data_IF_557315667510
#
_entry.id   IF_557315667510
#
_cell.length_a   1.000
_cell.length_b   1.000
_cell.length_c   1.000
_cell.angle_alpha   90.00
_cell.angle_beta   90.00
_cell.angle_gamma   90.00
#
_symmetry.space_group_name_H-M   'P 1'
#
loop_
_entity.id
_entity.type
_entity.pdbx_description
1 polymer ?
#
# COMPACT_ATOMS: atom_id res chain seq x y z
N UNK A 1 77.87 15.06 -60.64
CA UNK A 1 76.44 14.41 -60.94
C UNK A 1 76.04 13.23 -59.62
N UNK A 2 74.41 13.82 -59.18
CA UNK A 2 74.01 13.38 -57.86
C UNK A 2 74.20 12.19 -57.44
N UNK A 3 74.59 12.18 -55.92
CA UNK A 3 74.24 11.57 -54.83
C UNK A 3 73.58 12.56 -53.91
N UNK A 4 72.58 11.66 -52.66
CA UNK A 4 71.72 12.00 -52.13
C UNK A 4 70.27 12.51 -52.06
N UNK A 5 69.70 11.43 -52.22
CA UNK A 5 68.24 11.37 -51.46
C UNK A 5 67.52 10.08 -51.92
N UNK A 6 68.28 9.21 -50.74
CA UNK A 6 67.10 7.74 -50.16
C UNK A 6 67.95 7.74 -48.36
N UNK A 7 67.07 8.50 -47.80
CA UNK A 7 67.61 7.75 -46.51
C UNK A 7 66.14 7.92 -45.21
N UNK A 8 65.16 8.61 -45.61
CA UNK A 8 64.04 8.70 -44.76
C UNK A 8 63.07 8.07 -44.78
N UNK A 9 62.99 6.85 -45.61
CA UNK A 9 61.81 6.14 -45.62
C UNK A 9 61.94 4.77 -44.72
N UNK A 10 62.86 4.62 -44.26
CA UNK A 10 63.08 3.23 -43.55
C UNK A 10 62.46 3.36 -42.05
N UNK A 11 62.52 4.80 -41.28
CA UNK A 11 62.43 5.04 -40.42
C UNK A 11 60.72 5.38 -40.09
N UNK A 12 59.53 5.68 -41.54
CA UNK A 12 58.28 6.07 -41.13
C UNK A 12 57.87 5.00 -41.19
N UNK A 13 57.55 3.66 -41.76
CA UNK A 13 57.29 2.12 -41.63
C UNK A 13 56.68 1.94 -40.34
N UNK A 14 57.96 1.50 -39.09
CA UNK A 14 57.41 1.11 -37.10
C UNK A 14 56.49 2.24 -37.10
N UNK A 15 57.04 3.66 -37.28
CA UNK A 15 56.22 4.65 -36.90
C UNK A 15 54.94 4.21 -36.64
N UNK A 16 54.77 4.20 -38.48
CA UNK A 16 53.22 4.07 -39.02
C UNK A 16 52.33 2.44 -37.76
N UNK A 17 53.10 1.70 -37.71
CA UNK A 17 52.90 0.74 -37.40
C UNK A 17 52.46 0.46 -36.19
N UNK A 18 53.57 1.65 -35.24
CA UNK A 18 53.33 1.58 -33.65
C UNK A 18 51.83 2.59 -33.83
N UNK A 19 51.79 3.44 -33.98
CA UNK A 19 50.68 4.21 -34.37
C UNK A 19 49.52 3.84 -34.54
N UNK A 20 49.40 3.18 -35.82
CA UNK A 20 48.16 1.63 -35.68
C UNK A 20 47.89 0.79 -35.01
N UNK A 21 49.17 0.36 -34.31
CA UNK A 21 48.63 -0.18 -32.87
C UNK A 21 48.21 0.19 -31.51
N UNK A 22 48.86 1.72 -31.36
CA UNK A 22 47.88 2.04 -30.32
C UNK A 22 46.92 3.05 -30.69
N UNK A 23 46.39 2.97 -31.89
CA UNK A 23 44.67 3.39 -32.38
C UNK A 23 44.14 1.84 -32.40
N UNK A 24 44.48 1.00 -32.40
CA UNK A 24 43.85 -0.70 -31.84
C UNK A 24 43.88 -0.79 -30.25
N UNK A 25 44.87 -0.01 -29.25
CA UNK A 25 45.00 -0.53 -28.51
C UNK A 25 43.68 0.58 -27.52
N UNK A 26 43.64 1.55 -28.04
CA UNK A 26 42.16 2.30 -27.86
C UNK A 26 40.95 2.18 -28.26
N UNK A 27 40.90 1.26 -28.91
CA UNK A 27 39.13 0.69 -28.90
C UNK A 27 38.49 -0.09 -28.30
N UNK A 28 39.49 -1.14 -27.27
CA UNK A 28 38.87 -2.17 -26.94
C UNK A 28 38.73 -1.50 -25.28
N UNK A 29 38.86 -0.21 -24.87
CA UNK A 29 38.68 -0.21 -23.90
C UNK A 29 36.65 0.37 -23.57
N UNK A 30 35.89 0.57 -24.48
CA UNK A 30 34.83 1.47 -24.64
C UNK A 30 33.51 0.29 -24.48
N UNK A 31 33.41 -1.22 -24.17
CA UNK A 31 31.89 -1.96 -24.81
C UNK A 31 31.35 -2.33 -23.48
N UNK A 32 32.19 -1.74 -21.69
CA UNK A 32 31.29 -1.81 -20.70
C UNK A 32 30.72 -0.99 -20.14
N UNK A 33 30.56 0.23 -21.15
CA UNK A 33 30.45 1.57 -19.94
C UNK A 33 28.61 2.04 -20.81
N UNK A 34 28.27 1.60 -22.21
CA UNK A 34 27.10 2.09 -22.53
C UNK A 34 25.95 1.52 -22.44
N UNK A 35 25.87 0.36 -21.57
CA UNK A 35 24.78 -0.01 -21.40
C UNK A 35 23.29 0.61 -20.61
N UNK A 36 24.56 1.56 -19.23
CA UNK A 36 23.70 2.05 -18.40
C UNK A 36 23.42 3.38 -18.70
N UNK A 37 24.16 3.92 -19.82
CA UNK A 37 23.91 5.42 -20.43
C UNK A 37 22.48 5.45 -20.76
N UNK A 38 21.98 4.78 -21.60
CA UNK A 38 20.88 4.52 -22.28
C UNK A 38 19.69 5.28 -21.21
N UNK A 39 19.84 4.29 -20.00
CA UNK A 39 18.76 4.13 -18.83
C UNK A 39 17.54 4.89 -18.86
N UNK A 40 18.85 6.03 -18.42
CA UNK A 40 17.36 7.50 -18.14
C UNK A 40 16.57 7.93 -19.27
N UNK A 41 17.20 7.48 -20.51
CA UNK A 41 16.90 8.18 -21.74
C UNK A 41 15.87 7.03 -22.12
N UNK A 42 15.85 5.72 -22.33
CA UNK A 42 14.68 4.77 -22.14
C UNK A 42 13.07 5.36 -21.26
N UNK A 43 13.51 5.39 -19.96
CA UNK A 43 12.42 5.26 -19.07
C UNK A 43 11.58 6.78 -19.66
N UNK A 44 12.52 7.55 -20.18
CA UNK A 44 11.57 8.76 -20.66
C UNK A 44 10.66 8.36 -21.39
N UNK A 45 11.29 7.40 -22.61
CA UNK A 45 10.80 7.19 -24.21
C UNK A 45 9.53 6.54 -23.44
N UNK A 46 9.61 5.49 -22.89
CA UNK A 46 8.56 4.95 -22.44
C UNK A 46 7.22 5.36 -21.33
N UNK A 47 7.74 6.49 -20.23
CA UNK A 47 6.79 7.20 -20.04
C UNK A 47 6.11 8.18 -21.36
N UNK A 48 6.85 8.47 -21.97
CA UNK A 48 6.23 9.34 -22.96
C UNK A 48 5.13 8.05 -23.84
N UNK A 49 5.19 6.96 -24.22
CA UNK A 49 4.75 6.20 -24.58
C UNK A 49 3.32 5.92 -24.19
N UNK A 50 3.59 4.93 -23.14
CA UNK A 50 2.69 5.10 -21.77
C UNK A 50 1.57 6.29 -21.90
N UNK A 51 1.43 7.90 -22.06
CA UNK A 51 0.64 8.23 -21.87
C UNK A 51 0.16 8.35 -23.51
N UNK A 52 0.79 8.21 -24.29
CA UNK A 52 -0.29 7.87 -25.70
C UNK A 52 -1.39 6.93 -25.71
N UNK A 53 -0.65 5.69 -24.93
CA UNK A 53 -1.23 4.69 -25.26
C UNK A 53 -2.44 4.51 -24.28
N UNK A 54 -2.19 5.31 -22.99
CA UNK A 54 -3.23 4.97 -21.75
C UNK A 54 -3.95 6.53 -21.91
N UNK A 55 -3.87 7.16 -22.31
CA UNK A 55 -4.43 8.90 -22.27
C UNK A 55 -5.81 8.51 -22.67
N UNK A 56 -6.59 7.40 -22.96
CA UNK A 56 -8.07 7.15 -22.73
C UNK A 56 -8.17 6.02 -21.62
N UNK A 57 -7.66 5.96 -20.89
CA UNK A 57 -7.58 5.37 -19.49
C UNK A 57 -8.81 5.23 -18.41
N UNK A 58 -10.02 4.71 -18.65
CA UNK A 58 -11.01 4.85 -17.67
C UNK A 58 -11.48 4.29 -16.47
N UNK A 59 -11.81 4.55 -15.63
CA UNK A 59 -12.20 4.10 -14.34
C UNK A 59 -12.34 2.57 -14.92
N UNK A 60 -12.38 1.58 -13.65
CA UNK A 60 -12.85 0.38 -13.37
C UNK A 60 -11.67 -0.62 -14.83
N UNK A 61 -10.91 -0.08 -15.10
CA UNK A 61 -10.35 -0.53 -16.51
C UNK A 61 -8.80 -0.70 -16.19
N UNK A 62 -7.96 -1.96 -16.65
CA UNK A 62 -6.93 -1.69 -17.25
C UNK A 62 -6.38 -0.84 -18.55
N UNK A 63 -4.93 -0.79 -18.77
CA UNK A 63 -4.47 -0.55 -20.14
C UNK A 63 -2.73 -1.45 -20.15
N UNK A 64 -2.95 -1.37 -21.18
CA UNK A 64 -1.41 -2.51 -21.66
C UNK A 64 -0.67 -1.02 -21.74
N UNK A 65 -0.11 -0.81 -21.25
CA UNK A 65 0.95 0.51 -21.03
C UNK A 65 2.43 0.11 -22.19
N UNK A 66 3.23 -0.70 -22.06
CA UNK A 66 3.88 -0.71 -22.73
C UNK A 66 4.32 -1.94 -22.82
N UNK A 67 5.23 -2.53 -23.91
CA UNK A 67 5.74 -4.34 -24.17
C UNK A 67 6.12 -5.44 -22.43
N UNK A 68 5.68 -6.22 -23.03
CA UNK A 68 5.78 -7.11 -22.05
C UNK A 68 4.51 -7.09 -20.78
N UNK A 69 3.69 -6.66 -21.34
CA UNK A 69 2.09 -7.01 -20.40
C UNK A 69 2.05 -8.29 -20.66
N UNK A 70 1.43 -9.44 -19.86
CA UNK A 70 0.58 -10.54 -19.67
C UNK A 70 -0.85 -10.36 -18.27
N UNK A 71 -1.60 -10.83 -18.98
CA UNK A 71 -3.22 -10.82 -18.11
C UNK A 71 -3.73 -12.56 -17.80
N UNK A 72 -4.48 -13.13 -17.24
CA UNK A 72 -5.53 -13.77 -16.95
C UNK A 72 -6.22 -13.05 -16.61
N UNK A 73 -7.63 -13.76 -17.50
CA UNK A 73 -9.33 -13.31 -17.35
C UNK A 73 -10.01 -14.17 -16.71
N UNK A 74 -11.36 -13.83 -15.91
CA UNK A 74 -12.26 -15.28 -15.80
C UNK A 74 -12.69 -16.10 -16.60
N UNK A 75 -12.66 -15.25 -17.90
CA UNK A 75 -13.84 -16.34 -18.92
C UNK A 75 -12.36 -16.27 -19.78
N UNK A 76 -13.05 -17.60 -20.90
CA UNK A 76 -11.89 -17.49 -22.12
C UNK A 76 -11.94 -16.35 -23.14
N UNK A 77 -11.05 -15.84 -23.57
CA UNK A 77 -10.68 -14.64 -24.29
C UNK A 77 -10.15 -14.75 -25.73
N UNK A 78 -10.51 -13.77 -26.74
CA UNK A 78 -9.81 -13.96 -28.04
C UNK A 78 -8.13 -14.03 -27.64
N UNK A 79 -7.36 -14.50 -28.63
CA UNK A 79 -5.85 -14.77 -28.54
C UNK A 79 -5.41 -13.03 -28.98
N UNK A 80 -6.29 -12.61 -29.06
CA UNK A 80 -5.82 -11.25 -29.53
C UNK A 80 -5.73 -10.16 -28.52
N UNK A 81 -7.14 -10.33 -27.73
CA UNK A 81 -7.61 -9.82 -26.48
C UNK A 81 -6.71 -9.53 -25.42
N UNK A 82 -6.21 -7.88 -25.57
CA UNK A 82 -5.27 -7.31 -24.55
C UNK A 82 -3.48 -7.77 -24.61
N UNK A 83 -3.04 -7.65 -25.69
CA UNK A 83 -2.06 -8.59 -26.45
C UNK A 83 -1.07 -6.85 -26.59
N UNK A 84 -1.32 -6.21 -27.02
CA UNK A 84 -0.56 -4.66 -27.98
C UNK A 84 -1.17 -3.41 -26.70
N UNK A 85 0.19 -2.23 -26.45
CA UNK A 85 0.12 -1.65 -26.51
C UNK A 85 -1.12 -0.73 -26.93
N UNK A 86 -1.80 0.09 -25.64
CA UNK A 86 -3.25 0.52 -25.87
C UNK A 86 -4.00 -0.08 -25.59
N UNK A 87 -4.62 -1.47 -25.60
CA UNK A 87 -5.27 -1.93 -25.67
C UNK A 87 -5.83 -1.63 -24.16
N UNK A 88 -7.24 -2.03 -23.72
CA UNK A 88 -7.97 -1.49 -22.93
C UNK A 88 -8.58 -2.65 -22.43
N UNK A 89 -8.80 -3.64 -21.18
CA UNK A 89 -9.51 -4.47 -20.36
C UNK A 89 -10.39 -3.67 -18.81
N UNK A 90 -11.85 -4.23 -18.85
CA UNK A 90 -12.10 -3.81 -17.66
C UNK A 90 -11.64 -4.49 -16.75
N UNK A 91 -11.13 -4.32 -15.87
CA UNK A 91 -10.69 -5.14 -14.46
C UNK A 91 -11.75 -6.11 -13.56
N UNK A 92 -13.38 -5.78 -14.44
CA UNK A 92 -14.14 -6.77 -13.92
C UNK A 92 -13.62 -7.96 -14.45
N UNK A 93 -13.32 -8.14 -15.89
CA UNK A 93 -12.52 -9.37 -15.92
C UNK A 93 -11.55 -9.96 -15.82
N UNK A 94 -10.39 -8.98 -15.74
CA UNK A 94 -8.74 -9.26 -15.05
C UNK A 94 -9.08 -10.14 -13.64
N UNK A 95 -8.09 -11.63 -14.15
CA UNK A 95 -8.25 -12.33 -12.69
C UNK A 95 -6.59 -11.57 -12.34
N UNK A 96 -5.69 -12.13 -13.24
CA UNK A 96 -4.11 -11.46 -13.19
C UNK A 96 -3.83 -10.76 -13.73
N UNK A 97 -2.94 -9.78 -13.68
CA UNK A 97 -2.42 -8.33 -14.81
C UNK A 97 -0.91 -9.13 -14.11
N UNK A 98 0.16 -9.46 -14.97
CA UNK A 98 1.23 -9.28 -14.69
C UNK A 98 2.27 -8.51 -15.75
N UNK A 99 3.82 -8.03 -15.44
CA UNK A 99 4.44 -7.03 -16.78
C UNK A 99 5.37 -7.75 -15.74
N UNK A 100 6.71 -7.77 -17.10
CA UNK A 100 7.80 -8.14 -16.90
C UNK A 100 9.19 -6.96 -16.79
N UNK A 101 10.13 -7.80 -15.83
CA UNK A 101 11.66 -6.89 -15.66
C UNK A 101 12.47 -6.18 -17.22
N UNK A 102 12.86 -5.46 -17.06
CA UNK A 102 13.82 -4.54 -18.01
C UNK A 102 14.58 -5.70 -18.63
N UNK A 103 14.59 -5.98 -19.89
CA UNK A 103 15.58 -6.36 -20.52
C UNK A 103 16.47 -5.46 -21.07
N UNK A 104 17.66 -5.75 -20.60
CA UNK A 104 18.72 -4.56 -21.11
C UNK A 104 19.06 -5.02 -22.99
N UNK A 105 18.83 -5.96 -23.49
CA UNK A 105 19.30 -6.33 -24.43
C UNK A 105 18.52 -5.97 -25.56
N UNK A 106 17.19 -6.16 -25.07
CA UNK A 106 15.76 -5.77 -26.10
C UNK A 106 14.93 -4.50 -26.15
N UNK A 107 15.95 -3.71 -24.67
CA UNK A 107 15.33 -2.45 -24.48
C UNK A 107 13.19 -2.66 -23.90
N UNK A 108 13.06 -3.90 -23.77
CA UNK A 108 11.73 -4.48 -23.57
C UNK A 108 11.55 -4.00 -21.90
N UNK A 109 10.54 -3.10 -21.46
CA UNK A 109 10.25 -3.47 -19.69
C UNK A 109 8.33 -3.42 -19.65
N UNK A 110 8.54 -4.22 -19.11
CA UNK A 110 6.47 -4.23 -19.09
C UNK A 110 6.21 -2.79 -18.01
N UNK A 111 5.49 -2.33 -18.48
CA UNK A 111 4.50 -1.12 -17.31
C UNK A 111 3.11 -1.41 -17.76
N UNK A 112 2.02 -1.98 -16.71
CA UNK A 112 0.69 -1.58 -17.46
C UNK A 112 0.12 -0.39 -16.33
N UNK A 113 -0.94 -0.05 -16.46
CA UNK A 113 -1.92 0.92 -15.80
C UNK A 113 -3.13 0.16 -15.03
N UNK A 114 -3.48 0.67 -14.32
CA UNK A 114 -5.13 0.54 -13.88
C UNK A 114 -5.56 1.63 -13.27
N UNK A 115 -6.96 2.49 -12.96
CA UNK A 115 -7.57 2.96 -12.19
C UNK A 115 -8.96 2.13 -11.49
N UNK A 116 -8.60 1.79 -10.58
CA UNK A 116 -10.31 0.83 -10.07
C UNK A 116 -10.31 2.39 -9.03
N UNK A 117 -11.70 1.95 -9.12
CA UNK A 117 -12.94 2.15 -8.10
C UNK A 117 -12.36 2.12 -6.55
N UNK A 118 -12.48 1.27 -5.94
CA UNK A 118 -11.76 0.97 -4.57
C UNK A 118 -13.23 1.54 -4.15
N UNK A 119 -13.29 1.67 -2.63
CA UNK A 119 -14.52 2.01 -1.95
C UNK A 119 -14.46 3.69 -2.49
N UNK A 120 -14.31 3.91 -3.83
CA UNK A 120 -14.86 5.89 -3.88
C UNK A 120 -16.21 5.22 -4.21
N UNK A 121 -17.05 6.24 -4.65
CA UNK A 121 -18.24 6.39 -4.69
C UNK A 121 -18.68 6.52 -6.22
N UNK A 122 -19.74 5.60 -6.86
CA UNK A 122 -19.91 6.06 -8.52
C UNK A 122 -20.13 7.44 -8.75
N UNK A 123 -20.32 7.94 -7.70
CA UNK A 123 -20.95 9.45 -8.57
C UNK A 123 -19.80 10.91 -8.45
N UNK A 124 -18.49 10.56 -7.98
CA UNK A 124 -17.79 11.13 -7.61
C UNK A 124 -16.85 10.98 -9.30
N UNK A 125 -17.04 11.72 -10.61
CA UNK A 125 -16.25 11.37 -11.30
C UNK A 125 -14.82 12.04 -11.98
N UNK A 126 -13.81 11.34 -12.21
CA UNK A 126 -12.69 11.43 -12.29
C UNK A 126 -12.11 10.93 -11.54
N UNK A 127 -12.56 10.33 -10.13
CA UNK A 127 -11.55 9.88 -8.74
C UNK A 127 -11.94 8.34 -9.50
N UNK A 128 -10.25 7.78 -9.39
CA UNK A 128 -10.04 6.13 -9.02
C UNK A 128 -8.78 6.60 -8.49
N UNK A 129 -8.26 4.88 -7.84
CA UNK A 129 -7.20 4.70 -7.24
C UNK A 129 -6.22 4.35 -8.58
N UNK A 130 -5.64 4.95 -8.77
CA UNK A 130 -4.13 4.55 -9.66
C UNK A 130 -3.44 3.89 -9.34
N UNK A 131 -3.50 2.54 -10.32
CA UNK A 131 -2.33 1.44 -10.08
C UNK A 131 -1.02 1.55 -11.10
N UNK A 132 0.39 1.92 -10.77
CA UNK A 132 0.80 1.74 -11.93
C UNK A 132 2.10 0.56 -11.69
N UNK A 133 2.17 -0.86 -12.54
CA UNK A 133 2.90 -2.02 -12.33
C UNK A 133 4.23 -1.62 -13.26
N UNK A 134 5.28 -1.61 -12.74
CA UNK A 134 6.56 -1.45 -13.08
C UNK A 134 7.74 -2.48 -13.00
N UNK A 135 8.46 -2.64 -13.81
CA UNK A 135 9.33 -4.00 -14.28
C UNK A 135 8.08 -5.41 -13.99
N UNK A 136 9.11 -6.44 -12.81
CA UNK A 136 8.37 -7.75 -12.41
C UNK A 136 7.44 -7.08 -11.44
N UNK A 137 6.04 -7.16 -12.23
CA UNK A 137 5.07 -7.01 -10.68
C UNK A 137 3.69 -7.81 -11.35
N UNK A 138 3.00 -8.59 -10.22
CA UNK A 138 1.85 -9.19 -10.76
C UNK A 138 1.27 -8.77 -9.83
N UNK A 139 -0.28 -8.11 -10.09
CA UNK A 139 -1.74 -8.30 -9.16
C UNK A 139 -2.71 -9.40 -9.68
N UNK A 140 -3.04 -10.15 -8.39
CA UNK A 140 -4.08 -11.11 -8.76
C UNK A 140 -5.49 -9.80 -8.08
N UNK A 141 -6.15 -9.92 -8.43
CA UNK A 141 -7.82 -9.58 -8.09
C UNK A 141 -8.27 -10.74 -7.10
N UNK A 142 -8.50 -10.48 -5.61
CA UNK A 142 -8.91 -11.20 -4.58
C UNK A 142 -10.05 -10.58 -4.14
N UNK A 143 -10.81 -10.00 -4.97
CA UNK A 143 -12.45 -9.94 -4.75
C UNK A 143 -13.09 -10.95 -5.15
N UNK A 144 -13.95 -11.90 -4.38
CA UNK A 144 -14.62 -13.12 -5.01
C UNK A 144 -15.93 -12.35 -5.61
N UNK A 145 -16.10 -13.30 -6.84
CA UNK A 145 -17.22 -12.80 -7.44
C UNK A 145 -18.41 -12.44 -7.33
N UNK A 146 -18.80 -13.45 -5.88
CA UNK A 146 -20.24 -12.94 -4.76
C UNK A 146 -20.16 -11.73 -4.34
N UNK A 147 -18.49 -11.27 -3.92
CA UNK A 147 -18.42 -10.38 -3.24
C UNK A 147 -18.34 -8.66 -4.47
N UNK A 148 -18.23 -9.29 -5.71
CA UNK A 148 -18.14 -7.66 -6.29
C UNK A 148 -19.40 -7.02 -6.19
N UNK A 149 -19.09 -5.42 -6.31
CA UNK A 149 -20.04 -4.86 -6.47
C UNK A 149 -20.36 -4.42 -7.90
N UNK A 150 -21.51 -5.02 -8.38
CA UNK A 150 -22.13 -4.63 -9.43
C UNK A 150 -22.94 -3.60 -9.69
N UNK A 151 -22.62 -2.71 -10.17
CA UNK A 151 -23.08 -1.26 -10.46
C UNK A 151 -24.34 -1.38 -10.72
N UNK A 152 -25.84 -0.80 -10.41
CA UNK A 152 -26.96 -1.09 -11.02
C UNK A 152 -26.91 0.40 -11.25
N UNK A 153 -28.34 0.98 -12.11
CA UNK A 153 -28.49 2.33 -12.59
C UNK A 153 -29.27 2.76 -11.25
N UNK A 154 -28.66 4.39 -10.34
CA UNK A 154 -28.79 4.58 -9.26
C UNK A 154 -30.27 5.12 -9.48
N UNK A 155 -31.15 4.89 -8.59
CA UNK A 155 -32.22 5.45 -7.87
C UNK A 155 -32.40 6.70 -7.16
N UNK A 156 -33.32 7.83 -8.32
CA UNK A 156 -33.22 8.92 -8.17
C UNK A 156 -34.46 8.97 -6.54
N UNK A 157 -34.61 10.17 -5.87
CA UNK A 157 -34.94 9.83 -4.41
C UNK A 157 -35.15 11.50 -3.72
N UNK A 158 -36.04 12.10 -3.33
CA UNK A 158 -36.19 13.25 -2.52
C UNK A 158 -36.60 13.19 -1.46
N UNK A 159 -35.13 13.79 -0.66
CA UNK A 159 -35.64 14.21 1.04
C UNK A 159 -37.22 14.75 1.56
N UNK A 160 -37.77 13.81 2.23
CA UNK A 160 -39.40 14.36 2.87
C UNK A 160 -39.12 15.10 4.09
N UNK A 161 -38.34 15.59 4.94
CA UNK A 161 -38.14 15.84 5.76
C UNK A 161 -36.50 16.31 5.85
N UNK A 162 -36.05 17.12 7.00
CA UNK A 162 -34.17 17.22 6.95
C UNK A 162 -33.46 16.03 7.81
N UNK A 163 -32.42 15.82 7.08
CA UNK A 163 -31.74 14.53 7.42
C UNK A 163 -30.19 14.52 7.50
N UNK A 164 -29.84 13.72 8.32
CA UNK A 164 -28.72 13.42 8.55
C UNK A 164 -27.46 12.64 7.59
N UNK A 165 -26.60 13.60 6.85
CA UNK A 165 -25.88 12.10 6.41
C UNK A 165 -24.45 11.50 7.52
N UNK A 166 -24.93 10.01 7.18
CA UNK A 166 -23.79 9.45 7.59
C UNK A 166 -22.19 9.17 7.64
N UNK A 167 -21.60 8.77 8.47
CA UNK A 167 -20.46 7.54 7.39
C UNK A 167 -20.52 6.05 7.26
N UNK A 168 -21.56 5.52 7.81
CA UNK A 168 -22.29 4.39 7.53
C UNK A 168 -23.73 4.00 8.02
N UNK A 169 -24.02 3.05 7.72
CA UNK A 169 -25.69 2.25 8.03
C UNK A 169 -26.07 1.72 9.22
N UNK A 170 -26.23 3.63 9.57
CA UNK A 170 -26.37 3.54 11.16
C UNK A 170 -26.71 4.54 12.19
N UNK A 171 -27.48 4.47 13.05
CA UNK A 171 -27.54 5.61 13.92
C UNK A 171 -26.59 5.79 15.01
N UNK A 172 -25.46 4.82 15.16
CA UNK A 172 -24.21 4.72 15.87
C UNK A 172 -22.88 5.53 15.08
N UNK A 173 -23.01 5.54 13.73
CA UNK A 173 -21.81 5.94 13.05
C UNK A 173 -22.19 7.66 13.38
N UNK A 174 -20.86 8.40 12.92
CA UNK A 174 -20.65 9.67 13.03
C UNK A 174 -21.57 10.54 11.97
N UNK A 175 -22.29 11.49 12.22
CA UNK A 175 -22.67 12.24 11.26
C UNK A 175 -22.22 13.38 10.80
N UNK A 176 -21.84 13.17 9.30
CA UNK A 176 -20.78 13.85 8.19
C UNK A 176 -21.29 14.81 7.45
N UNK A 177 -22.70 15.30 7.91
CA UNK A 177 -23.42 16.16 7.25
C UNK A 177 -24.84 16.33 7.54
N UNK A 178 -25.68 17.21 6.52
CA UNK A 178 -26.88 17.24 6.66
C UNK A 178 -27.36 17.97 5.17
N UNK A 179 -28.94 17.40 5.20
CA UNK A 179 -29.67 17.48 4.00
C UNK A 179 -31.06 18.02 4.59
N UNK A 180 -31.42 19.43 3.72
CA UNK A 180 -32.66 19.80 3.68
C UNK A 180 -34.01 18.90 3.09
N UNK A 181 -35.20 19.54 3.43
CA UNK A 181 -35.89 18.90 2.72
C UNK A 181 -36.43 19.14 1.14
N UNK A 182 -37.13 18.45 0.89
CA UNK A 182 -37.00 18.74 -0.60
C UNK A 182 -35.30 18.15 -1.52
N UNK A 183 -34.29 18.02 -0.73
CA UNK A 183 -33.30 17.74 -1.57
C UNK A 183 -33.53 16.59 -2.55
N UNK A 184 -33.33 16.53 -3.71
CA UNK A 184 -33.02 15.18 -4.76
C UNK A 184 -31.56 14.33 -4.40
N UNK A 185 -31.39 13.68 -4.68
CA UNK A 185 -30.49 13.13 -5.01
C UNK A 185 -30.44 11.74 -5.20
N UNK A 186 -29.40 10.75 -5.73
CA UNK A 186 -29.20 9.23 -6.25
C UNK A 186 -28.93 8.66 -5.45
N UNK A 187 -29.59 7.32 -4.89
CA UNK A 187 -28.73 6.17 -4.26
C UNK A 187 -28.54 4.93 -5.13
N UNK A 188 -27.39 4.11 -5.01
CA UNK A 188 -27.06 3.45 -5.19
C UNK A 188 -26.57 2.06 -4.59
N UNK A 189 -27.25 2.39 -3.37
CA UNK A 189 -27.30 0.81 -2.66
C UNK A 189 -28.24 0.50 -1.37
N UNK A 190 -28.07 -0.12 -0.98
CA UNK A 190 -28.83 -0.19 0.13
C UNK A 190 -27.69 -1.22 1.19
N UNK A 191 -28.66 -1.01 2.45
CA UNK A 191 -27.87 -1.25 3.66
C UNK A 191 -28.11 -3.01 3.81
N UNK A 192 -27.52 -4.07 4.46
CA UNK A 192 -28.44 -5.39 3.99
C UNK A 192 -29.59 -5.62 4.71
N UNK A 193 -30.27 -4.55 5.92
CA UNK A 193 -31.75 -4.75 6.41
C UNK A 193 -32.37 -3.77 5.37
N UNK A 194 -31.88 -3.27 4.80
CA UNK A 194 -32.47 -2.16 3.58
C UNK A 194 -32.74 -1.21 4.50
N UNK A 195 -32.55 -0.67 5.42
CA UNK A 195 -32.90 0.61 5.98
C UNK A 195 -32.32 2.09 5.96
N UNK A 196 -30.94 1.97 5.25
CA UNK A 196 -30.51 2.48 5.06
C UNK A 196 -30.12 2.49 3.51
N UNK A 197 -29.81 4.35 2.77
CA UNK A 197 -29.00 4.36 1.38
C UNK A 197 -28.19 4.50 1.57
N UNK A 198 -27.45 4.10 0.51
CA UNK A 198 -25.69 5.11 0.12
C UNK A 198 -26.20 5.65 -0.84
N UNK A 199 -25.82 7.08 -0.45
CA UNK A 199 -25.37 8.27 -1.31
C UNK A 199 -23.62 8.60 -1.49
N UNK A 200 -23.83 9.84 -2.69
CA UNK A 200 -22.37 10.32 -2.53
C UNK A 200 -23.00 11.64 -1.64
N UNK A 201 -22.31 12.08 -1.16
CA UNK A 201 -21.73 13.27 0.05
C UNK A 201 -20.69 13.72 -0.09
N UNK A 202 -20.74 14.86 -0.37
CA UNK A 202 -19.00 15.73 -0.51
C UNK A 202 -17.98 15.05 -1.10
N UNK A 203 -18.35 14.29 -2.11
CA UNK A 203 -17.34 13.65 -2.80
C UNK A 203 -17.09 11.81 -2.04
N UNK A 204 -17.53 11.65 -1.53
CA UNK A 204 -17.23 10.05 -0.78
C UNK A 204 -18.92 9.78 -0.22
N UNK A 205 -18.67 8.08 -0.25
CA UNK A 205 -19.64 7.51 0.35
C UNK A 205 -20.51 7.75 1.73
N UNK A 206 -21.54 7.91 1.33
CA UNK A 206 -22.52 8.44 3.06
C UNK A 206 -23.74 7.75 3.30
N UNK A 207 -24.19 7.81 4.12
CA UNK A 207 -25.29 6.83 4.45
C UNK A 207 -26.15 7.97 4.76
N UNK A 208 -27.99 7.61 4.43
CA UNK A 208 -29.05 8.07 4.86
C UNK A 208 -30.08 7.33 5.38
N UNK A 209 -30.94 7.89 6.18
CA UNK A 209 -32.12 6.51 6.45
C UNK A 209 -32.71 6.50 5.49
N UNK A 210 -33.51 5.30 4.64
CA UNK A 210 -34.49 5.28 4.10
C UNK A 210 -36.22 5.85 4.31
N UNK A 211 -36.39 5.72 5.43
CA UNK A 211 -37.59 6.09 6.05
C UNK A 211 -37.51 7.65 5.99
N UNK A 212 -36.53 8.42 5.77
CA UNK A 212 -36.72 10.06 5.26
C UNK A 212 -36.59 10.28 3.71
N UNK A 213 -36.60 9.40 3.04
CA UNK A 213 -36.75 9.59 1.65
C UNK A 213 -38.27 8.95 0.91
N UNK A 214 -38.45 9.86 0.25
CA UNK A 214 -39.52 9.42 -1.14
C UNK A 214 -38.36 8.91 -2.07
N UNK A 215 -38.25 7.53 -2.36
CA UNK A 215 -37.65 6.76 -3.59
C UNK A 215 -38.89 5.94 -4.33
N UNK A 216 -38.03 6.40 -5.54
CA UNK A 216 -38.52 5.90 -6.57
C UNK A 216 -38.81 4.07 -6.95
N UNK A 217 -39.95 3.54 -7.50
CA UNK A 217 -40.55 2.10 -7.24
C UNK A 217 -39.44 1.35 -7.52
N UNK A 218 -38.56 1.34 -8.26
CA UNK A 218 -37.40 1.32 -9.03
C UNK A 218 -35.94 0.69 -7.92
N UNK A 219 -36.22 1.34 -6.27
CA UNK A 219 -35.68 0.89 -4.78
C UNK A 219 -35.06 -0.26 -4.51
N UNK A 220 -35.82 -1.47 -5.15
CA UNK A 220 -36.00 -2.82 -4.46
C UNK A 220 -35.11 -3.43 -5.47
N UNK A 221 -34.47 -2.83 -6.75
CA UNK A 221 -32.88 -3.21 -7.85
C UNK A 221 -31.84 -2.77 -7.27
N UNK A 222 -31.93 -1.83 -6.19
CA UNK A 222 -30.59 -1.62 -5.42
C UNK A 222 -29.78 -2.44 -4.88
N UNK A 223 -28.38 -2.78 -5.03
CA UNK A 223 -27.78 -3.39 -4.57
C UNK A 223 -27.41 -3.61 -3.37
N UNK A 224 -27.23 -4.36 -1.94
CA UNK A 224 -26.39 -4.26 -1.24
C UNK A 224 -24.98 -3.78 -0.78
N UNK A 225 -24.64 -3.05 -0.54
CA UNK A 225 -23.66 -2.73 0.13
C UNK A 225 -23.26 -3.23 1.41
N UNK A 226 -22.48 -4.21 1.98
CA UNK A 226 -22.09 -4.82 3.32
C UNK A 226 -20.68 -4.31 3.31
N UNK A 227 -19.84 -4.77 4.54
CA UNK A 227 -18.84 -4.54 4.73
C UNK A 227 -17.79 -5.85 4.32
N UNK A 228 -18.21 -6.78 3.50
CA UNK A 228 -17.73 -7.79 2.53
C UNK A 228 -18.01 -7.31 1.24
N UNK A 229 -18.69 -6.10 0.53
CA UNK A 229 -19.14 -6.11 -1.30
C UNK A 229 -17.42 -5.06 -1.23
N UNK A 230 -17.07 -5.39 -1.88
CA UNK A 230 -16.13 -4.84 -2.74
C UNK A 230 -15.84 -4.46 -4.19
N UNK A 231 -15.43 -3.85 -4.86
CA UNK A 231 -14.94 -3.39 -6.09
C UNK A 231 -14.04 -3.80 -6.79
N UNK A 232 -13.46 -4.26 -7.86
CA UNK A 232 -12.53 -5.22 -8.42
C UNK A 232 -11.13 -4.32 -8.16
N UNK A 233 -9.94 -5.29 -7.71
CA UNK A 233 -8.97 -4.28 -7.05
C UNK A 233 -8.89 -4.07 -6.23
N UNK A 234 -9.82 -3.65 -4.91
CA UNK A 234 -10.39 -3.10 -3.55
C UNK A 234 -9.46 -4.03 -2.82
N UNK A 235 -9.46 -5.50 -3.14
CA UNK A 235 -8.54 -6.58 -2.46
C UNK A 235 -7.82 -7.31 -3.54
N UNK A 236 -6.36 -7.24 -3.35
CA UNK A 236 -5.51 -7.60 -4.06
C UNK A 236 -4.49 -8.50 -3.53
N UNK A 237 -3.95 -9.46 -3.86
CA UNK A 237 -1.93 -10.02 -3.76
C UNK A 237 -1.22 -9.37 -4.90
N UNK A 238 -0.25 -8.97 -4.76
CA UNK A 238 0.94 -8.66 -5.20
C UNK A 238 2.28 -8.87 -5.30
N UNK A 239 2.65 -9.27 -6.12
CA UNK A 239 4.23 -9.86 -6.21
C UNK A 239 5.10 -8.76 -6.83
N UNK A 240 6.46 -8.33 -6.35
CA UNK A 240 7.64 -8.00 -7.28
C UNK A 240 8.70 -9.14 -7.46
N UNK A 241 9.68 -8.95 -8.47
CA UNK A 241 10.47 -9.80 -8.79
C UNK A 241 11.73 -8.89 -7.92
N UNK A 242 12.62 -9.59 -6.83
CA UNK A 242 13.80 -9.12 -5.82
C UNK A 242 14.56 -9.40 -6.46
N UNK A 243 15.95 -8.70 -6.57
CA UNK A 243 16.65 -9.12 -7.44
C UNK A 243 18.01 -8.07 -7.61
N UNK A 244 18.83 -8.51 -8.44
CA UNK A 244 19.66 -7.20 -9.44
C UNK A 244 19.32 -6.55 -10.25
N UNK A 245 18.68 -5.22 -10.28
CA UNK A 245 18.41 -4.77 -11.27
C UNK A 245 18.81 -4.63 -12.72
N UNK A 246 18.36 -4.45 -13.38
CA UNK A 246 19.13 -4.41 -15.26
C UNK A 246 19.30 -2.82 -15.00
N UNK A 247 18.71 -2.06 -14.37
CA UNK A 247 18.94 -0.43 -14.21
C UNK A 247 18.20 -0.02 -13.04
N UNK A 248 18.64 0.74 -12.03
CA UNK A 248 18.66 1.37 -10.97
C UNK A 248 17.22 2.33 -10.92
N UNK A 249 17.07 3.00 -11.98
CA UNK A 249 15.66 3.85 -12.54
C UNK A 249 14.99 3.18 -12.59
N UNK A 250 14.76 1.72 -13.40
CA UNK A 250 13.57 0.89 -13.63
C UNK A 250 13.26 -0.35 -12.76
N UNK A 251 12.97 0.07 -11.83
CA UNK A 251 12.81 -0.69 -10.64
C UNK A 251 11.50 -1.45 -10.69
N UNK A 252 11.61 -2.67 -10.09
CA UNK A 252 10.11 -3.98 -10.29
C UNK A 252 9.13 -3.06 -9.13
N UNK A 253 8.23 -2.55 -9.04
CA UNK A 253 7.42 -2.00 -7.91
C UNK A 253 5.67 -1.44 -9.01
N UNK A 254 5.40 -1.33 -7.66
CA UNK A 254 3.80 -1.40 -7.75
C UNK A 254 3.76 0.04 -7.09
N UNK A 255 3.15 0.92 -7.59
CA UNK A 255 2.65 2.62 -6.81
C UNK A 255 1.42 2.25 -6.88
N UNK A 256 0.59 2.94 -5.76
CA UNK A 256 -0.57 2.87 -5.83
C UNK A 256 -0.72 4.05 -5.23
N UNK A 257 -2.17 5.01 -5.96
CA UNK A 257 -2.20 6.20 -5.78
C UNK A 257 -3.62 6.58 -5.73
N UNK A 258 -4.24 6.90 -4.80
CA UNK A 258 -5.60 7.59 -4.25
C UNK A 258 -6.07 9.04 -4.45
N UNK A 259 -7.13 8.94 -4.66
CA UNK A 259 -7.36 11.07 -5.33
C UNK A 259 -6.56 11.86 -4.14
N UNK A 260 -6.47 13.06 -4.14
CA UNK A 260 -6.17 13.96 -3.01
C UNK A 260 -7.20 14.27 -2.24
N UNK A 261 -7.25 14.43 -0.94
CA UNK A 261 -7.82 14.70 0.06
C UNK A 261 -9.15 13.74 0.07
N UNK A 262 -9.07 11.96 -0.15
CA UNK A 262 -9.71 11.61 0.07
C UNK A 262 -8.95 10.04 0.58
N UNK A 263 -9.59 9.65 1.26
CA UNK A 263 -8.91 8.14 2.12
C UNK A 263 -9.65 6.78 1.63
N UNK A 264 -8.67 6.04 1.11
CA UNK A 264 -9.28 5.04 0.57
C UNK A 264 -8.85 3.71 0.94
N UNK A 265 -9.76 2.49 0.95
CA UNK A 265 -9.34 1.40 2.01
C UNK A 265 -9.45 0.73 0.99
N UNK A 266 -7.75 -0.47 1.01
CA UNK A 266 -7.46 -1.74 0.53
C UNK A 266 -7.41 -2.39 1.53
N UNK A 267 -7.42 -3.51 0.84
CA UNK A 267 -6.74 -4.96 1.27
C UNK A 267 -5.74 -5.53 0.38
N UNK A 268 -4.01 -5.62 0.64
CA UNK A 268 -3.22 -5.84 0.07
C UNK A 268 -2.74 -7.26 0.82
N UNK A 269 -2.39 -8.40 0.28
CA UNK A 269 -2.11 -10.10 0.47
C UNK A 269 -2.44 -10.02 1.92
N UNK A 270 -3.49 -9.39 1.72
CA UNK A 270 -4.51 -9.86 2.95
C UNK A 270 -4.29 -8.72 4.29
N UNK A 271 -3.51 -8.17 4.49
CA UNK A 271 -3.40 -7.01 5.29
C UNK A 271 -4.43 -5.66 4.67
N UNK A 272 -5.43 -4.92 5.86
CA UNK A 272 -5.91 -3.82 5.43
C UNK A 272 -5.21 -2.72 5.82
N UNK A 273 -5.84 -1.87 5.19
CA UNK A 273 -4.92 -0.47 5.40
C UNK A 273 -6.03 0.77 4.58
N UNK A 274 -5.86 2.20 5.16
CA UNK A 274 -5.86 3.28 4.26
C UNK A 274 -5.05 3.91 3.67
N UNK A 275 -5.60 4.86 2.48
CA UNK A 275 -4.30 5.73 2.32
C UNK A 275 -5.04 6.56 1.29
N UNK A 276 -4.57 7.97 1.64
CA UNK A 276 -5.33 8.70 1.08
C UNK A 276 -4.43 9.61 0.63
N UNK A 277 -3.35 9.01 -0.20
CA UNK A 277 -1.64 8.91 -0.68
C UNK A 277 -1.15 8.26 -1.89
N UNK A 278 0.09 8.41 -2.40
CA UNK A 278 0.77 7.99 -3.15
C UNK A 278 1.67 6.80 -2.21
N UNK A 279 1.65 5.73 -2.46
CA UNK A 279 2.27 4.81 -1.76
C UNK A 279 3.11 3.68 -2.95
N UNK A 280 4.08 3.05 -2.60
CA UNK A 280 4.74 2.35 -3.38
C UNK A 280 5.17 0.78 -2.65
N UNK A 281 5.16 -0.02 -3.50
CA UNK A 281 4.88 -1.73 -2.97
C UNK A 281 5.96 -2.46 -3.60
N UNK A 282 6.62 -3.00 -2.95
CA UNK A 282 8.27 -3.55 -3.71
C UNK A 282 8.64 -5.21 -2.76
N UNK A 283 8.69 -6.26 -2.70
CA UNK A 283 9.08 -7.25 -2.43
C UNK A 283 11.34 -7.42 -2.60
N UNK A 284 11.57 -7.06 -1.08
CA UNK A 284 12.81 -6.99 -0.76
C UNK A 284 13.51 -8.45 -1.13
N UNK A 285 12.73 -9.20 -0.78
CA UNK A 285 13.24 -10.47 -0.63
C UNK A 285 11.76 -11.75 -0.75
N UNK A 286 11.48 -12.93 -1.02
CA UNK A 286 11.05 -13.85 -0.80
C UNK A 286 9.88 -13.80 0.25
N UNK A 287 10.00 -13.67 1.55
CA UNK A 287 9.50 -13.42 2.46
C UNK A 287 9.35 -11.98 3.01
N UNK A 288 9.57 -10.90 2.63
CA UNK A 288 9.19 -10.09 2.84
C UNK A 288 9.00 -8.77 2.26
N UNK A 289 7.86 -7.69 2.39
CA UNK A 289 7.31 -6.81 1.33
C UNK A 289 7.55 -5.58 1.97
N UNK A 290 7.63 -4.65 1.63
CA UNK A 290 8.38 -3.22 2.01
C UNK A 290 7.06 -2.53 1.38
N UNK A 291 6.73 -1.23 2.08
CA UNK A 291 5.77 -0.48 2.09
C UNK A 291 6.64 0.70 1.98
N UNK A 292 6.55 2.26 0.81
CA UNK A 292 6.88 3.23 1.17
C UNK A 292 6.20 4.56 1.18
N UNK A 293 6.33 5.06 1.40
CA UNK A 293 5.21 6.38 1.19
C UNK A 293 5.91 7.69 0.65
N UNK A 294 5.26 7.89 -0.32
CA UNK A 294 5.98 8.17 -1.60
C UNK A 294 5.20 10.55 -1.03
N UNK A 295 4.08 10.02 -0.98
CA UNK A 295 3.18 11.74 -0.70
C UNK A 295 2.12 11.00 0.11
N UNK A 296 1.63 11.79 1.33
CA UNK A 296 0.54 12.08 2.20
C UNK A 296 1.22 11.02 3.59
N UNK A 297 -0.32 10.29 3.76
CA UNK A 297 0.44 8.85 4.94
C UNK A 297 -0.30 8.32 4.19
N UNK A 298 0.03 6.56 4.76
CA UNK A 298 -0.80 5.38 4.99
C UNK A 298 -0.74 4.95 6.35
N UNK A 299 -2.12 4.41 6.87
CA UNK A 299 -2.75 4.01 7.73
C UNK A 299 -2.87 2.28 7.61
N UNK A 300 -1.63 1.50 8.32
CA UNK A 300 -1.49 0.07 8.72
C UNK A 300 -2.45 -0.45 9.43
N UNK A 301 -3.03 -1.55 9.11
CA UNK A 301 -3.54 -2.48 10.58
C UNK A 301 -4.89 -1.55 10.52
N UNK A 302 -6.30 -2.66 11.22
CA UNK A 302 -7.53 -1.69 10.92
C UNK A 302 -7.54 -1.82 12.86
N UNK A 303 -8.40 -0.95 13.58
CA UNK A 303 -9.09 -0.73 14.66
C UNK A 303 -7.94 -0.13 15.44
N UNK A 304 -7.48 0.11 16.72
CA UNK A 304 -6.98 0.92 17.97
C UNK A 304 -5.42 1.15 17.85
N UNK A 305 -4.91 0.10 16.46
CA UNK A 305 -3.46 0.15 16.73
C UNK A 305 -3.08 0.64 15.50
N UNK A 306 -3.57 1.28 14.59
CA UNK A 306 -2.98 2.18 13.35
C UNK A 306 -1.46 2.37 13.34
N UNK A 307 -1.02 2.05 12.81
CA UNK A 307 0.79 2.12 12.54
C UNK A 307 0.43 3.09 11.14
N UNK A 308 0.89 4.45 11.65
CA UNK A 308 1.03 5.70 10.80
C UNK A 308 2.59 5.72 9.91
N UNK A 309 2.09 6.02 8.98
CA UNK A 309 3.44 5.30 7.90
C UNK A 309 3.37 6.85 7.44
N UNK A 310 4.20 8.55 7.60
CA UNK A 310 4.21 9.53 6.58
C UNK A 310 5.12 9.52 5.94
N UNK A 311 4.86 10.59 4.28
CA UNK A 311 6.10 10.42 3.43
C UNK A 311 7.10 10.45 3.71
N UNK A 312 7.82 9.99 3.07
CA UNK A 312 9.42 10.05 3.09
C UNK A 312 10.17 8.64 3.94
N UNK A 313 8.65 7.91 4.46
CA UNK A 313 9.31 6.52 5.61
C UNK A 313 9.34 5.55 4.91
N UNK A 314 9.52 3.85 5.32
CA UNK A 314 8.96 3.28 4.93
C UNK A 314 9.19 2.14 6.19
N UNK A 315 8.31 0.92 5.89
CA UNK A 315 8.29 -0.08 6.82
C UNK A 315 8.10 -0.92 6.32
N UNK A 316 8.20 -2.59 6.79
CA UNK A 316 8.30 -3.92 6.32
C UNK A 316 7.50 -4.76 6.86
N UNK A 317 6.95 -6.19 6.36
CA UNK A 317 6.34 -7.08 7.19
C UNK A 317 6.74 -8.03 6.18
N UNK A 318 6.52 -9.28 7.02
CA UNK A 318 6.66 -10.94 6.95
C UNK A 318 5.87 -11.41 5.65
N UNK A 319 6.19 -11.68 4.78
CA UNK A 319 4.78 -12.58 4.15
C UNK A 319 5.16 -14.18 4.00
N UNK A 320 3.80 -14.75 4.10
CA UNK A 320 3.94 -16.50 4.01
C UNK A 320 4.52 -16.29 2.30
N UNK A 321 5.20 -17.65 2.37
CA UNK A 321 5.94 -17.78 1.31
C UNK A 321 4.82 -18.94 0.03
N UNK A 322 4.04 -19.43 0.91
CA UNK A 322 3.08 -20.31 0.81
C UNK A 322 1.47 -19.94 0.24
N UNK A 323 1.29 -18.48 0.35
CA UNK A 323 0.10 -18.00 0.20
C UNK A 323 -0.13 -16.37 -0.12
N UNK A 324 1.28 -16.25 0.04
CA UNK A 324 1.85 -14.97 -0.09
C UNK A 324 0.90 -13.86 0.58
N UNK A 325 0.66 -14.07 1.90
CA UNK A 325 -0.53 -12.97 2.61
C UNK A 325 1.06 -12.45 3.58
N UNK A 326 0.72 -10.97 4.03
CA UNK A 326 1.19 -10.72 5.11
C UNK A 326 0.69 -11.38 7.00
N UNK A 327 1.82 -12.39 7.35
CA UNK A 327 1.64 -12.66 8.32
C UNK A 327 2.54 -12.17 9.82
N UNK A 328 2.39 -11.15 9.87
CA UNK A 328 2.65 -10.22 10.94
C UNK A 328 3.23 -8.90 11.47
N UNK A 329 3.26 -8.34 12.31
CA UNK A 329 3.52 -6.65 12.65
C UNK A 329 4.39 -6.60 11.52
N UNK A 330 3.65 -4.92 10.76
CA UNK A 330 5.27 -3.77 10.34
C UNK A 330 5.80 -3.64 10.98
N UNK A 331 7.34 -3.89 10.49
CA UNK A 331 8.42 -3.68 11.45
C UNK A 331 9.57 -2.51 10.48
N UNK A 332 10.46 -2.21 11.48
CA UNK A 332 11.60 -1.25 10.46
C UNK A 332 11.02 0.15 10.07
N UNK A 333 9.94 0.57 10.80
CA UNK A 333 9.28 1.90 10.39
C UNK A 333 11.35 2.50 10.28
N UNK A 334 11.67 3.59 9.25
CA UNK A 334 12.44 4.66 9.26
C UNK A 334 12.51 5.28 8.36
N UNK A 335 13.22 6.22 8.03
CA UNK A 335 13.35 7.21 6.77
C UNK A 335 14.05 6.16 5.62
N UNK A 336 13.31 6.63 4.84
CA UNK A 336 13.86 6.28 2.75
C UNK A 336 15.82 7.40 3.04
N UNK A 337 16.35 5.82 3.02
CA UNK A 337 17.76 6.59 2.37
C UNK A 337 18.38 7.11 1.00
N UNK A 338 18.81 8.09 1.14
CA UNK A 338 19.02 8.96 0.09
C UNK A 338 19.43 8.24 -1.30
N UNK A 339 19.49 6.72 -1.46
CA UNK A 339 19.82 5.66 -2.21
C UNK A 339 18.33 5.28 -3.02
N UNK A 340 17.55 5.04 -1.82
CA UNK A 340 16.34 4.65 -1.88
C UNK A 340 15.23 5.86 -2.81
N UNK A 341 15.40 7.09 -1.98
CA UNK A 341 14.73 8.61 -3.10
C UNK A 341 15.11 9.12 -4.35
N UNK A 342 16.60 8.52 -4.95
CA UNK A 342 17.01 8.91 -5.59
C UNK A 342 16.86 8.08 -6.62
N UNK A 343 16.32 6.49 -6.34
CA UNK A 343 15.35 5.16 -7.19
C UNK A 343 14.56 5.36 -7.72
N UNK A 344 13.71 6.72 -6.84
CA UNK A 344 12.25 6.78 -7.18
C UNK A 344 11.88 8.32 -8.08
N UNK A 345 12.92 8.90 -7.97
CA UNK A 345 13.19 9.99 -9.03
C UNK A 345 12.35 10.09 -10.37
N UNK A 346 12.81 8.62 -10.78
CA UNK A 346 11.87 8.25 -12.22
C UNK A 346 10.56 8.81 -12.42
N UNK A 347 10.04 8.17 -11.34
CA UNK A 347 8.24 8.27 -11.16
C UNK A 347 7.59 9.68 -10.89
N UNK A 348 8.47 10.68 -10.51
CA UNK A 348 8.11 12.42 -10.98
C UNK A 348 7.95 12.25 -12.27
N UNK A 349 8.34 11.76 -13.69
CA UNK A 349 7.94 12.01 -14.52
C UNK A 349 7.16 11.15 -15.29
N UNK A 350 6.63 10.43 -14.63
CA UNK A 350 5.18 9.85 -15.20
C UNK A 350 3.90 10.80 -15.55
N UNK A 351 3.72 10.96 -16.93
CA UNK A 351 2.73 11.57 -17.22
C UNK A 351 1.35 11.98 -16.55
N UNK A 352 1.12 13.19 -16.09
CA UNK A 352 0.35 13.89 -15.16
C UNK A 352 -0.90 13.70 -15.78
N UNK A 353 -1.19 13.18 -17.04
CA UNK A 353 -3.27 12.53 -17.56
C UNK A 353 -3.41 11.32 -16.61
N UNK A 354 -2.12 10.75 -16.62
CA UNK A 354 -2.42 9.34 -16.12
C UNK A 354 -2.79 8.91 -14.61
N UNK A 355 -2.48 10.05 -13.83
CA UNK A 355 -2.34 10.48 -12.68
C UNK A 355 -3.24 11.00 -11.77
N UNK A 356 -3.96 11.24 -10.43
CA UNK A 356 -4.54 11.53 -9.80
C UNK A 356 -3.91 13.15 -9.71
N UNK A 357 -2.47 13.28 -9.29
CA UNK A 357 -2.07 14.51 -8.80
C UNK A 357 -0.57 13.85 -9.69
N UNK A 358 0.65 15.14 -9.93
CA UNK A 358 1.70 14.69 -10.31
C UNK A 358 2.85 14.48 -8.42
N UNK A 359 3.28 13.19 -8.64
CA UNK A 359 3.96 12.74 -8.10
C UNK A 359 5.58 13.51 -7.56
N UNK A 360 5.68 14.17 -6.27
CA UNK A 360 7.06 14.29 -6.16
C UNK A 360 7.53 13.51 -4.46
N UNK A 361 8.53 13.37 -5.38
CA UNK A 361 9.42 11.95 -4.28
C UNK A 361 9.67 13.25 -3.16
N UNK A 362 9.57 13.03 -2.09
CA UNK A 362 10.39 13.56 -0.63
C UNK A 362 11.67 13.75 -0.92
N UNK A 363 12.20 14.97 -0.41
CA UNK A 363 13.79 15.69 -0.15
C UNK A 363 13.74 15.10 1.65
N UNK A 364 15.06 15.27 1.47
CA UNK A 364 15.75 14.89 3.21
C UNK A 364 15.26 15.60 4.58
N UNK A 365 15.08 17.30 3.67
CA UNK A 365 14.82 18.53 4.38
C UNK A 365 13.35 17.85 4.85
N UNK A 366 12.32 17.38 3.64
CA UNK A 366 10.79 17.33 4.40
C UNK A 366 10.78 16.07 5.21
N UNK A 367 11.48 15.00 5.30
CA UNK A 367 11.58 13.69 5.80
C UNK A 367 11.81 14.57 7.23
N UNK A 368 13.21 15.40 7.40
CA UNK A 368 13.45 15.83 8.37
C UNK A 368 12.07 17.19 9.06
N UNK A 369 11.19 17.77 8.17
CA UNK A 369 10.12 18.33 8.74
C UNK A 369 9.12 17.55 9.29
N UNK A 370 8.86 16.43 8.70
CA UNK A 370 7.88 15.54 9.13
C UNK A 370 8.33 15.16 10.61
N UNK A 371 9.76 14.45 10.44
CA UNK A 371 9.75 13.71 11.94
C UNK A 371 10.00 14.83 13.17
N UNK A 372 9.66 16.07 12.95
CA UNK A 372 9.88 17.53 13.81
C UNK A 372 8.18 17.88 14.13
N UNK A 373 7.32 17.17 13.15
CA UNK A 373 5.47 17.12 13.70
C UNK A 373 5.31 16.04 14.74
N UNK A 374 6.22 14.76 14.43
CA UNK A 374 5.80 13.45 15.19
C UNK A 374 6.25 13.71 16.96
N UNK A 375 5.08 13.15 17.79
CA UNK A 375 5.50 13.38 18.99
C UNK A 375 6.35 13.02 19.53
N UNK A 376 7.27 13.87 19.61
CA UNK A 376 8.61 13.50 20.66
C UNK A 376 9.45 12.24 20.37
N UNK A 377 10.71 12.39 19.97
CA UNK A 377 12.09 11.87 20.26
C UNK A 377 11.78 9.61 20.13
N UNK A 378 11.28 9.59 19.44
CA UNK A 378 11.86 8.18 19.12
C UNK A 378 13.17 8.30 18.00
N UNK A 379 13.28 7.13 18.32
CA UNK A 379 14.83 6.98 17.47
C UNK A 379 14.51 6.45 16.07
N UNK A 380 15.47 6.14 15.07
CA UNK A 380 15.34 5.45 13.78
C UNK A 380 14.02 4.03 13.52
N UNK A 381 13.62 3.77 15.00
CA UNK A 381 12.64 2.51 15.03
C UNK A 381 11.18 2.75 16.16
N UNK A 382 11.03 3.68 16.00
CA UNK A 382 9.86 4.15 16.69
C UNK A 382 8.69 4.46 16.03
N UNK A 383 7.52 3.31 16.01
CA UNK A 383 6.22 2.99 15.53
C UNK A 383 5.43 4.52 16.06
N UNK A 384 4.54 4.44 14.90
CA UNK A 384 3.91 5.76 15.45
C UNK A 384 2.21 5.41 15.41
N UNK A 385 1.55 5.23 16.23
CA UNK A 385 0.26 4.54 16.37
C UNK A 385 -0.69 5.79 16.50
N UNK A 386 -1.73 5.53 15.50
CA UNK A 386 -3.24 6.53 15.99
C UNK A 386 -3.97 5.87 17.88
N UNK A 387 -4.09 6.81 19.33
CA UNK A 387 -4.71 6.88 19.95
C UNK A 387 -6.34 6.35 19.72
N UNK A 388 -7.17 6.06 20.61
CA UNK A 388 -8.30 6.02 20.85
C UNK A 388 -8.87 7.69 20.92
N UNK A 389 -8.24 8.66 20.91
CA UNK A 389 -8.86 9.72 20.26
C UNK A 389 -8.28 10.71 19.37
N UNK A 390 -7.47 9.90 18.37
CA UNK A 390 -6.91 10.13 17.09
C UNK A 390 -5.81 10.65 16.80
N UNK A 391 -5.44 11.07 17.89
CA UNK A 391 -3.70 11.67 18.22
C UNK A 391 -2.46 10.26 17.49
N UNK A 392 -1.75 10.82 16.77
CA UNK A 392 -0.56 9.84 16.74
C UNK A 392 0.21 9.90 17.68
N UNK A 393 1.03 8.87 18.53
CA UNK A 393 1.62 8.75 19.27
C UNK A 393 2.90 7.63 19.31
N UNK A 394 3.67 8.22 20.04
CA UNK A 394 4.74 7.03 19.60
C UNK A 394 5.07 5.59 20.43
N UNK A 395 5.08 4.62 20.41
CA UNK A 395 5.40 3.47 20.57
C UNK A 395 6.81 2.93 20.59
N UNK A 396 7.19 2.78 22.11
CA UNK A 396 8.70 2.63 21.95
C UNK A 396 8.95 1.02 22.19
N UNK A 397 9.19 0.51 20.96
CA UNK A 397 9.60 -0.80 20.80
C UNK A 397 10.44 -1.46 22.12
N UNK A 398 9.69 -2.09 22.84
CA UNK A 398 9.95 -2.93 24.18
C UNK A 398 10.17 -4.35 24.11
N UNK A 399 11.15 -5.22 23.57
CA UNK A 399 11.06 -6.68 23.55
C UNK A 399 10.88 -7.09 24.73
N UNK A 400 9.44 -8.03 24.53
CA UNK A 400 9.12 -8.93 24.90
C UNK A 400 9.65 -8.72 26.56
N UNK A 401 8.10 -8.91 27.53
CA UNK A 401 8.56 -9.14 28.94
C UNK A 401 6.81 -9.76 29.43
N UNK A 402 6.54 -10.76 29.56
CA UNK A 402 5.44 -11.20 30.20
C UNK A 402 4.86 -11.01 31.23
N UNK A 403 3.85 -11.23 31.10
CA UNK A 403 2.80 -10.21 31.97
C UNK A 403 2.42 -10.29 33.27
N UNK A 404 2.10 -9.16 34.05
CA UNK A 404 1.44 -9.38 35.95
C UNK A 404 0.57 -8.13 35.88
N UNK A 405 -0.24 -8.12 35.76
CA UNK A 405 -1.23 -7.58 35.54
C UNK A 405 -1.13 -6.74 37.14
N UNK A 406 -1.80 -5.40 37.82
CA UNK A 406 -1.67 -5.52 38.88
C UNK A 406 -2.83 -3.60 38.99
N UNK A 407 -3.88 -4.52 38.86
CA UNK A 407 -4.86 -2.97 39.67
C UNK A 407 -4.49 -2.90 40.96
N UNK A 408 -4.27 -1.95 41.51
CA UNK A 408 -4.98 -0.60 41.87
C UNK A 408 -5.47 -1.09 43.37
N UNK A 409 -4.98 -0.43 44.24
CA UNK A 409 -5.51 0.84 45.33
C UNK A 409 -4.51 1.65 46.08
N UNK A 410 -5.45 2.73 46.19
CA UNK A 410 -5.12 3.70 46.63
C UNK A 410 -5.02 3.39 48.23
N UNK A 411 -4.14 3.73 49.74
CA UNK A 411 -4.33 4.31 50.89
C UNK A 411 -2.74 5.30 51.04
N UNK A 412 -3.43 6.20 52.16
CA UNK A 412 -2.60 7.32 52.48
C UNK A 412 -1.71 6.57 53.74
N UNK A 413 -0.52 6.95 53.96
CA UNK A 413 -0.13 8.14 55.50
C UNK A 413 1.22 8.30 55.63
N UNK A 414 1.95 9.46 55.73
CA UNK A 414 2.78 9.88 56.29
C UNK A 414 3.73 9.05 57.49
N UNK A 415 4.54 8.75 57.47
CA UNK A 415 5.37 9.83 58.31
C UNK A 415 7.16 9.36 58.56
N UNK A 416 7.71 10.22 57.27
CA UNK A 416 9.30 10.41 57.97
C UNK A 416 9.68 10.46 59.14
N UNK A 417 10.37 9.42 59.33
CA UNK A 417 11.72 9.83 60.66
C UNK A 417 12.72 8.45 60.78
N UNK A 418 14.06 9.13 60.29
CA UNK A 418 15.11 8.69 60.74
C UNK A 418 15.90 7.15 60.51
N UNK A 419 17.35 7.83 60.58
CA UNK A 419 18.21 6.80 60.70
C UNK A 419 18.84 5.41 60.89
N UNK A 420 19.60 5.28 59.28
CA UNK A 420 21.20 5.22 59.54
C UNK A 420 21.56 3.99 60.26
N UNK A 421 22.45 3.41 59.39
CA UNK A 421 23.66 2.40 60.13
C UNK A 421 23.64 0.98 60.75
N UNK A 422 25.02 0.84 60.22
CA UNK A 422 25.68 -0.46 60.21
C UNK A 422 25.07 -1.23 61.45
N UNK A 423 25.15 -2.62 62.02
CA UNK A 423 25.98 -3.48 61.07
C UNK A 423 26.15 -4.32 61.40
N UNK A 424 26.11 -5.73 61.36
CA UNK A 424 27.54 -7.13 61.22
C UNK A 424 27.36 -7.81 62.54
N UNK A 425 26.86 -9.21 62.45
CA UNK A 425 27.03 -10.10 63.68
C UNK A 425 26.05 -11.04 63.59
N UNK A 426 26.42 -12.21 63.43
CA UNK A 426 25.91 -13.72 63.00
C UNK A 426 25.40 -14.10 63.71
N UNK A 427 24.61 -15.22 63.69
CA UNK A 427 24.57 -16.48 65.23
C UNK A 427 23.09 -17.49 64.84
N UNK A 428 23.46 -18.33 64.51
CA UNK A 428 22.75 -19.82 65.12
C UNK A 428 21.48 -19.99 65.65
N UNK A 429 20.62 -20.39 65.33
CA UNK A 429 19.30 -20.71 66.21
C UNK A 429 18.26 -21.55 65.35
N UNK A 430 18.14 -22.45 65.23
CA UNK A 430 17.37 -23.89 65.67
C UNK A 430 16.08 -23.46 65.86
N UNK A 431 14.82 -23.74 65.40
CA UNK A 431 14.09 -24.75 65.90
C UNK A 431 12.57 -24.71 64.80
N UNK A 432 11.70 -26.00 64.72
CA UNK A 432 10.48 -25.83 65.38
C UNK A 432 9.15 -26.22 63.72
N UNK A 433 9.80 -27.63 63.22
CA UNK A 433 8.30 -28.35 63.22
C UNK A 433 6.62 -28.07 63.25
N UNK A 434 5.86 -27.97 62.63
CA UNK A 434 4.27 -28.49 63.59
C UNK A 434 3.40 -27.65 62.49
N UNK A 435 2.41 -28.34 61.83
CA UNK A 435 1.70 -29.65 62.07
C UNK A 435 0.44 -30.00 61.67
N UNK A 436 -0.15 -30.86 60.65
CA UNK A 436 -0.88 -31.18 60.20
C UNK A 436 -2.16 -31.15 60.48
N UNK A 437 -3.79 -31.07 60.07
CA UNK A 437 -4.80 -31.69 60.22
C UNK A 437 -5.24 -31.38 58.93
N UNK A 438 -6.58 -32.18 57.84
CA UNK A 438 -6.79 -33.69 58.33
C UNK A 438 -8.33 -33.21 58.41
N UNK A 439 -9.06 -33.94 57.62
CA UNK A 439 -10.52 -34.67 57.10
C UNK A 439 -11.17 -33.60 56.09
N UNK A 440 -11.78 -34.11 55.55
CA UNK A 440 -13.27 -35.55 55.04
C UNK A 440 -14.39 -34.36 54.88
N UNK A 441 -15.25 -34.73 54.23
CA UNK A 441 -15.75 -35.55 53.07
C UNK A 441 -16.84 -34.60 52.47
N UNK A 442 -16.97 -35.58 51.22
CA UNK A 442 -18.00 -36.15 50.56
C UNK A 442 -19.14 -34.87 49.83
N UNK A 443 -19.28 -35.57 48.69
CA UNK A 443 -20.86 -35.65 48.16
C UNK A 443 -21.46 -35.08 46.98
N UNK A 444 -21.75 -35.92 45.47
CA UNK A 444 -22.99 -35.91 44.88
C UNK A 444 -23.45 -34.46 43.94
N UNK A 445 -23.04 -35.49 42.22
CA UNK A 445 -23.70 -35.78 41.64
C UNK A 445 -23.81 -35.00 39.78
N UNK A 446 -23.87 -35.91 38.82
CA UNK A 446 -23.93 -35.61 37.69
C UNK A 446 -25.18 -34.94 37.17
N UNK A 447 -25.09 -34.53 35.65
CA UNK A 447 -26.29 -34.19 35.00
C UNK A 447 -25.84 -33.95 33.48
N UNK A 448 -25.98 -34.99 32.46
CA UNK A 448 -25.53 -34.73 31.20
C UNK A 448 -27.15 -34.52 30.34
N UNK A 449 -26.93 -33.86 29.23
CA UNK A 449 -27.99 -33.87 28.27
C UNK A 449 -27.60 -33.20 27.00
N UNK A 450 -27.25 -33.81 26.17
CA UNK A 450 -27.30 -33.59 24.43
C UNK A 450 -28.79 -32.90 23.76
N UNK A 451 -29.00 -32.46 23.12
CA UNK A 451 -30.09 -31.98 21.71
C UNK A 451 -30.16 -31.38 20.57
N UNK A 452 -29.61 -32.01 19.90
CA UNK A 452 -29.76 -31.44 18.22
C UNK A 452 -31.14 -30.93 17.85
N UNK A 453 -31.11 -30.15 17.17
CA UNK A 453 -32.18 -29.53 15.98
C UNK A 453 -31.85 -29.04 15.24
#
# INVERSE_FOLDING_TARGET
>A
MRIRRIRYSLLAIPLILVASLLLSYQQQGQAADTVFAECPAMIQTVFAEIDRNCSSLERNSACYGFQQVQAAFNEEMPDDYFTHPADLAPLSMIDTIQTLPLDPVTSNWGVALMKAQANLPDTVPGQSVVFVLMGDVEVENRVAPENLWRPTNPVSMTALANANVRSGPGTTWNVIGGLDAGTELEADATSPNGSWLRITYENQAAWVSRDLFDVDGTASDLPVADESTRTPMQMFYFRTGFGELACSGAPNQLIVQGPEHVTINLTVNGAEMSIGSTISFRQIDADTVQLSVIEGAAYLNSGRDRVVVPAGFTVIAPLDPADNTIVGAWTEFRALTPDELTAMLPVETLPRTLLNYPIVVPTQDDIQAALNTLPSRGGSNTVWVVDDNGNIVSVGGSSNSGGGSNSGDDDDDNDDDDDSSSGNGGGNGNSGNGGGNGGDDDDESSGSGSGSH
#
